data_IF_964033979827
#
_entry.id   IF_964033979827
#
_cell.length_a   1.000
_cell.length_b   1.000
_cell.length_c   1.000
_cell.angle_alpha   90.00
_cell.angle_beta   90.00
_cell.angle_gamma   90.00
#
_symmetry.space_group_name_H-M   'P 1'
#
loop_
_entity.id
_entity.type
_entity.pdbx_description
1 polymer ?
#
# COMPACT_ATOMS: atom_id res chain seq x y z
N UNK A 1 -8.47 -5.54 -24.08
CA UNK A 1 -8.91 -6.64 -22.91
C UNK A 1 -7.65 -6.40 -21.63
N UNK A 2 -7.04 -4.97 -21.85
CA UNK A 2 -5.85 -4.88 -20.42
C UNK A 2 -6.24 -4.30 -19.04
N UNK A 3 -6.87 -3.54 -19.50
CA UNK A 3 -7.86 -2.53 -18.22
C UNK A 3 -8.61 -3.49 -17.27
N UNK A 4 -9.62 -4.33 -18.04
CA UNK A 4 -10.49 -5.11 -16.80
C UNK A 4 -9.75 -6.07 -16.21
N UNK A 5 -8.62 -6.82 -16.64
CA UNK A 5 -8.00 -7.52 -15.75
C UNK A 5 -6.71 -6.68 -14.60
N UNK A 6 -6.08 -5.88 -14.94
CA UNK A 6 -5.67 -4.81 -13.90
C UNK A 6 -6.77 -4.58 -12.70
N UNK A 7 -7.93 -4.03 -13.11
CA UNK A 7 -9.10 -3.81 -12.02
C UNK A 7 -9.51 -5.24 -11.24
N UNK A 8 -9.45 -6.40 -12.02
CA UNK A 8 -9.75 -7.62 -11.47
C UNK A 8 -8.57 -8.03 -10.18
N UNK A 9 -6.95 -7.85 -10.52
CA UNK A 9 -5.55 -8.39 -10.32
C UNK A 9 -5.42 -6.74 -8.81
N UNK A 10 -5.83 -6.00 -8.87
CA UNK A 10 -6.27 -5.19 -7.77
C UNK A 10 -7.06 -4.86 -6.91
N UNK A 11 -8.39 -5.74 -7.32
CA UNK A 11 -9.40 -6.08 -6.52
C UNK A 11 -9.14 -7.49 -6.03
N UNK A 12 -8.33 -8.12 -6.14
CA UNK A 12 -7.77 -9.29 -5.58
C UNK A 12 -6.84 -9.08 -4.45
N UNK A 13 -6.41 -8.03 -4.55
CA UNK A 13 -4.53 -7.47 -3.34
C UNK A 13 -5.37 -6.55 -2.63
N UNK A 14 -6.68 -5.92 -3.03
CA UNK A 14 -7.30 -5.10 -2.00
C UNK A 14 -8.08 -5.97 -0.52
N UNK A 15 -8.85 -7.31 -1.11
CA UNK A 15 -8.99 -7.85 -0.19
C UNK A 15 -8.56 -8.23 1.22
N UNK A 16 -7.47 -8.87 1.14
CA UNK A 16 -6.83 -9.51 2.35
C UNK A 16 -5.87 -8.02 2.94
N UNK A 17 -5.84 -6.58 2.32
CA UNK A 17 -5.08 -5.62 3.27
C UNK A 17 -6.28 -5.07 4.15
N UNK A 18 -7.84 -5.10 3.33
CA UNK A 18 -9.31 -4.41 4.08
C UNK A 18 -9.31 -5.68 5.22
N UNK A 19 -9.09 -6.43 5.02
CA UNK A 19 -9.17 -7.69 6.36
C UNK A 19 -7.93 -7.28 7.32
N UNK A 20 -6.65 -6.91 6.51
CA UNK A 20 -5.25 -6.72 7.67
C UNK A 20 -5.99 -5.56 8.28
N UNK A 21 -6.50 -4.28 6.88
CA UNK A 21 -6.77 -2.82 8.07
C UNK A 21 -7.86 -3.10 9.17
N UNK A 22 -8.73 -3.92 9.03
CA UNK A 22 -9.37 -4.34 9.95
C UNK A 22 -9.44 -5.08 11.12
N UNK A 23 -8.76 -6.15 11.17
CA UNK A 23 -8.28 -6.49 12.14
C UNK A 23 -7.08 -5.94 12.95
N UNK A 24 -6.40 -4.81 12.56
CA UNK A 24 -5.42 -4.25 13.21
C UNK A 24 -6.59 -3.24 14.26
N UNK A 25 -7.30 -2.29 13.62
CA UNK A 25 -8.32 -1.74 13.34
C UNK A 25 -9.36 -2.24 15.14
N UNK A 26 -10.05 -3.82 15.17
CA UNK A 26 -10.32 -4.43 15.99
C UNK A 26 -9.11 -4.85 17.48
N UNK A 27 -7.95 -4.43 16.54
CA UNK A 27 -6.91 -5.04 17.79
C UNK A 27 -6.86 -3.95 18.90
N UNK A 28 -6.94 -2.42 18.10
CA UNK A 28 -6.62 -1.43 18.71
C UNK A 28 -8.05 -1.01 19.73
N UNK A 29 -8.90 -1.00 19.12
CA UNK A 29 -10.43 -1.33 19.92
C UNK A 29 -10.43 -1.87 20.97
N UNK A 30 -10.20 -3.25 21.16
CA UNK A 30 -10.03 -4.44 22.08
C UNK A 30 -9.43 -3.52 23.12
N UNK A 31 -7.93 -3.07 22.82
CA UNK A 31 -6.83 -2.69 23.89
C UNK A 31 -7.32 -1.69 24.73
N UNK A 32 -8.14 -0.81 23.75
CA UNK A 32 -8.08 1.01 24.78
C UNK A 32 -9.43 1.42 25.37
N UNK A 33 -10.63 0.24 25.39
CA UNK A 33 -12.06 0.11 25.74
C UNK A 33 -12.77 1.40 26.08
N UNK A 34 -12.34 2.24 24.61
CA UNK A 34 -12.76 3.70 24.46
C UNK A 34 -13.37 3.74 23.80
N UNK A 35 -15.01 4.01 23.33
CA UNK A 35 -15.86 3.83 22.20
C UNK A 35 -16.17 5.27 21.81
N UNK A 36 -15.96 6.36 21.89
CA UNK A 36 -15.88 7.85 21.49
C UNK A 36 -15.04 7.76 20.23
N UNK A 37 -13.94 7.72 20.10
CA UNK A 37 -13.14 7.91 18.95
C UNK A 37 -12.45 7.26 17.86
N UNK A 38 -13.38 6.14 17.83
CA UNK A 38 -13.33 4.90 17.02
C UNK A 38 -13.22 4.76 14.96
N UNK A 39 -14.13 5.82 15.06
CA UNK A 39 -14.17 6.04 13.97
C UNK A 39 -12.88 7.11 13.06
N UNK A 40 -12.45 8.06 14.10
CA UNK A 40 -11.61 8.51 13.11
C UNK A 40 -9.99 7.87 13.02
N UNK A 41 -9.61 6.74 14.17
CA UNK A 41 -8.28 6.21 14.32
C UNK A 41 -8.52 5.03 13.46
N UNK A 42 -9.78 4.59 12.90
CA UNK A 42 -10.52 3.57 11.52
C UNK A 42 -10.38 4.13 10.34
N UNK A 43 -10.40 5.79 10.29
CA UNK A 43 -10.00 6.24 8.94
C UNK A 43 -8.80 6.87 8.48
N UNK A 44 -8.42 6.98 9.78
CA UNK A 44 -6.97 7.38 9.48
C UNK A 44 -6.26 6.30 9.32
N UNK A 45 -6.26 5.15 9.66
CA UNK A 45 -5.48 3.37 9.66
C UNK A 45 -5.97 3.21 7.85
N UNK A 46 -6.91 3.86 8.26
CA UNK A 46 -7.73 2.94 6.36
C UNK A 46 -7.01 3.74 5.08
N UNK A 47 -7.09 5.15 5.43
CA UNK A 47 -6.19 5.82 4.42
C UNK A 47 -4.78 5.64 4.29
N UNK A 48 -4.36 5.19 5.29
CA UNK A 48 -2.60 5.00 4.96
C UNK A 48 -2.43 4.06 4.37
N UNK A 49 -3.14 2.41 4.38
CA UNK A 49 -3.58 1.50 3.79
C UNK A 49 -3.94 1.80 2.18
N UNK A 50 -5.31 2.62 2.24
CA UNK A 50 -4.98 2.84 1.04
C UNK A 50 -3.99 3.52 0.08
N UNK A 51 -3.65 4.73 0.53
CA UNK A 51 -2.49 5.24 0.36
C UNK A 51 -1.06 4.15 0.22
N UNK A 52 -0.82 3.15 0.76
CA UNK A 52 -0.04 2.11 0.62
C UNK A 52 0.19 1.51 0.25
N UNK A 53 -1.11 0.79 -0.41
CA UNK A 53 -1.17 0.20 -1.45
C UNK A 53 -1.08 0.88 -3.05
N UNK A 54 -1.82 2.09 -3.14
CA UNK A 54 -1.42 2.75 -4.52
C UNK A 54 -0.15 2.44 -5.11
N UNK A 55 0.58 3.18 -3.54
CA UNK A 55 1.94 3.47 -3.83
C UNK A 55 3.10 2.69 -4.07
N UNK A 56 2.50 0.93 -3.51
CA UNK A 56 3.00 -0.19 -3.55
C UNK A 56 2.79 -0.49 -4.97
N UNK A 57 1.95 -0.51 -5.58
CA UNK A 57 1.35 -1.34 -6.96
C UNK A 57 2.04 -0.48 -7.99
N UNK A 58 2.08 0.98 -7.60
CA UNK A 58 2.73 1.57 -8.89
C UNK A 58 4.31 1.55 -8.78
N UNK A 59 4.49 1.27 -7.76
CA UNK A 59 6.42 0.79 -7.41
C UNK A 59 6.52 -0.70 -8.24
N UNK A 60 5.65 -1.45 -7.76
CA UNK A 60 5.88 -2.91 -8.61
C UNK A 60 5.70 -3.24 -9.46
N UNK A 61 4.81 -2.43 -10.27
CA UNK A 61 3.95 -2.33 -11.59
C UNK A 61 5.23 -1.71 -12.75
N UNK A 62 5.75 -0.57 -12.17
CA UNK A 62 6.95 0.73 -13.23
C UNK A 62 8.23 -0.31 -13.61
N UNK A 63 8.63 -0.34 -14.85
CA UNK A 63 9.50 -0.53 -15.64
C UNK A 63 10.58 0.68 -15.24
N UNK A 64 9.94 1.98 -15.07
CA UNK A 64 11.54 2.91 -15.30
C UNK A 64 12.02 3.04 -13.85
N UNK A 65 13.07 4.08 -13.49
CA UNK A 65 14.17 3.98 -12.75
C UNK A 65 12.79 5.10 -11.91
N UNK A 66 12.22 5.82 -12.36
CA UNK A 66 11.61 6.91 -11.78
C UNK A 66 10.90 6.48 -9.82
N UNK A 67 10.50 5.64 -10.03
CA UNK A 67 9.84 4.94 -8.88
C UNK A 67 11.41 4.77 -7.98
N UNK A 68 12.40 4.72 -8.52
CA UNK A 68 13.38 4.33 -7.35
C UNK A 68 13.92 6.10 -6.90
N UNK A 69 13.23 7.16 -7.22
CA UNK A 69 13.04 8.86 -6.70
C UNK A 69 12.07 8.74 -5.79
N UNK A 70 11.13 7.94 -5.80
CA UNK A 70 9.60 8.63 -4.95
C UNK A 70 9.80 7.64 -4.07
N UNK A 71 10.20 7.21 -3.54
CA UNK A 71 10.42 5.67 -2.68
C UNK A 71 11.00 6.89 -1.23
N UNK A 72 12.23 7.51 -1.79
CA UNK A 72 12.94 8.28 -0.44
C UNK A 72 11.72 9.29 -0.56
N UNK A 73 11.25 9.92 -1.59
CA UNK A 73 10.18 10.94 -1.01
C UNK A 73 9.60 10.84 -0.04
N UNK A 74 8.60 9.31 -0.28
CA UNK A 74 7.55 8.88 0.77
C UNK A 74 7.91 9.07 2.32
N UNK A 75 9.26 8.21 2.17
CA UNK A 75 10.06 8.36 3.25
C UNK A 75 10.30 9.41 4.28
N UNK A 76 10.89 10.80 3.40
CA UNK A 76 10.84 11.81 3.57
C UNK A 76 9.52 12.39 4.74
N UNK A 77 8.37 12.78 3.47
CA UNK A 77 7.04 13.13 3.88
C UNK A 77 6.84 12.12 5.34
N UNK A 78 6.82 10.77 5.51
CA UNK A 78 6.55 10.37 6.93
C UNK A 78 7.55 10.80 7.99
N UNK A 79 8.63 10.56 7.80
CA UNK A 79 9.62 11.27 8.93
C UNK A 79 9.05 12.36 9.34
N UNK A 80 8.93 13.87 8.51
CA UNK A 80 8.58 14.80 8.68
C UNK A 80 7.44 14.85 9.33
N UNK A 81 6.47 14.03 8.32
CA UNK A 81 5.12 14.08 9.81
C UNK A 81 5.07 13.62 11.11
N UNK A 82 5.91 12.15 11.39
CA UNK A 82 5.84 11.98 12.68
C UNK A 82 6.91 12.72 13.34
N UNK A 83 7.90 13.27 12.57
CA UNK A 83 8.64 14.54 13.83
C UNK A 83 7.94 16.02 13.91
N UNK A 84 6.45 16.38 13.13
CA UNK A 84 6.32 17.26 13.17
C UNK A 84 5.17 17.19 14.17
N UNK A 85 4.39 15.71 14.38
CA UNK A 85 3.58 15.01 15.70
C UNK A 85 4.22 14.91 16.91
N UNK A 86 5.42 14.87 16.70
CA UNK A 86 6.04 14.46 18.39
C UNK A 86 6.58 16.01 18.55
N UNK A 87 6.63 17.27 18.00
CA UNK A 87 7.19 18.31 18.51
C UNK A 87 5.95 18.74 18.70
N UNK A 88 4.75 18.94 18.43
CA UNK A 88 3.32 19.00 19.41
C UNK A 88 3.49 18.24 20.31
N UNK A 89 3.42 18.57 21.48
CA UNK A 89 3.14 17.68 22.74
C UNK A 89 1.70 16.58 23.00
N UNK A 90 1.74 16.12 21.98
CA UNK A 90 0.30 15.07 22.12
C UNK A 90 0.52 14.33 23.34
N UNK A 91 -0.86 14.20 23.50
CA UNK A 91 -1.08 13.08 24.55
C UNK A 91 -0.14 11.32 23.90
N UNK A 92 0.25 10.87 25.12
CA UNK A 92 0.92 9.39 24.64
C UNK A 92 0.16 8.68 23.98
N UNK A 93 -1.30 8.61 24.06
CA UNK A 93 -2.01 7.63 23.05
C UNK A 93 -2.16 7.97 21.67
N UNK A 94 -1.77 9.08 21.45
CA UNK A 94 -1.46 9.35 19.78
C UNK A 94 -0.30 9.21 19.15
N UNK A 95 1.10 8.81 19.98
CA UNK A 95 1.92 8.28 19.32
C UNK A 95 2.00 6.74 19.31
N UNK A 96 1.37 6.25 20.15
CA UNK A 96 1.00 4.24 19.41
C UNK A 96 0.66 4.66 18.12
N UNK A 97 -0.80 5.21 18.35
CA UNK A 97 -1.51 5.46 16.86
C UNK A 97 -0.57 5.42 15.61
N UNK A 98 0.28 6.29 15.63
CA UNK A 98 0.85 7.31 14.40
C UNK A 98 1.39 5.72 14.28
N UNK A 99 2.54 5.06 15.27
CA UNK A 99 2.98 3.70 14.97
C UNK A 99 2.34 2.52 14.50
N UNK A 100 1.75 2.41 14.46
CA UNK A 100 0.46 1.57 13.82
C UNK A 100 -0.15 1.95 12.42
N UNK A 101 0.04 3.07 12.65
CA UNK A 101 -0.46 3.56 10.84
C UNK A 101 0.83 3.71 10.05
N UNK A 102 2.04 3.65 10.77
CA UNK A 102 3.66 3.30 9.65
C UNK A 102 3.41 2.23 9.14
N UNK A 103 3.56 1.20 10.64
CA UNK A 103 3.90 -0.33 10.40
C UNK A 103 2.55 -1.32 9.29
N UNK A 104 1.20 -0.37 9.02
CA UNK A 104 0.35 -0.77 8.49
C UNK A 104 0.67 -0.57 7.05
N UNK A 105 1.08 0.94 6.70
CA UNK A 105 1.50 1.62 5.63
C UNK A 105 2.54 0.78 4.89
N UNK A 106 3.79 0.69 5.89
CA UNK A 106 4.84 -0.41 5.42
C UNK A 106 4.38 -1.76 4.60
N UNK A 107 3.66 -2.66 6.18
CA UNK A 107 2.63 -4.18 5.23
C UNK A 107 2.30 -3.38 4.05
N UNK A 108 1.73 -2.98 4.02
CA UNK A 108 0.99 -2.42 2.56
C UNK A 108 1.36 -1.97 1.45
N UNK A 109 2.57 -1.49 1.45
CA UNK A 109 3.30 -1.30 0.38
C UNK A 109 4.01 -2.47 -0.25
N UNK A 110 4.31 -3.03 0.82
CA UNK A 110 5.42 -4.70 1.10
C UNK A 110 4.76 -5.47 -0.16
N UNK A 111 3.02 -5.64 0.63
CA UNK A 111 2.50 -6.38 -0.30
C UNK A 111 2.24 -6.48 -1.28
N UNK A 112 1.86 -4.67 -1.94
CA UNK A 112 0.84 -4.26 -3.21
C UNK A 112 2.23 -4.35 -3.79
N UNK A 113 4.09 -3.94 -3.58
CA UNK A 113 4.92 -4.11 -4.26
C UNK A 113 5.24 -5.43 -4.88
N UNK A 114 5.07 -6.61 -4.14
CA UNK A 114 5.45 -7.66 -4.63
C UNK A 114 4.33 -8.74 -5.67
N UNK A 115 3.00 -7.95 -5.19
CA UNK A 115 1.82 -8.26 -6.12
C UNK A 115 2.03 -7.79 -7.62
N UNK A 116 2.30 -6.06 -7.69
CA UNK A 116 2.92 -5.27 -8.28
C UNK A 116 4.25 -5.68 -9.79
N UNK A 117 5.23 -6.52 -8.46
CA UNK A 117 6.50 -7.64 -9.46
C UNK A 117 5.87 -8.01 -10.05
N UNK A 118 4.60 -9.16 -9.74
CA UNK A 118 4.00 -10.34 -10.20
C UNK A 118 3.27 -10.18 -11.91
N UNK A 119 2.97 -9.29 -11.53
CA UNK A 119 1.64 -8.38 -12.41
C UNK A 119 2.64 -8.10 -13.55
N UNK A 120 3.90 -7.13 -13.45
CA UNK A 120 5.05 -7.11 -14.16
C UNK A 120 5.57 -7.92 -15.40
N UNK A 121 5.46 -9.45 -14.73
CA UNK A 121 6.76 -10.67 -15.12
C UNK A 121 5.63 -11.62 -16.17
N UNK A 122 4.44 -11.34 -15.66
CA UNK A 122 3.11 -11.80 -16.23
C UNK A 122 2.95 -11.28 -18.04
N UNK A 123 3.12 -10.24 -18.27
CA UNK A 123 2.83 -9.14 -18.55
C UNK A 123 4.69 -9.34 -19.88
N UNK A 124 5.28 -9.62 -19.27
CA UNK A 124 6.47 -9.77 -20.32
C UNK A 124 6.46 -11.09 -21.12
N UNK A 125 5.64 -12.06 -20.29
CA UNK A 125 5.54 -13.24 -21.11
C UNK A 125 4.65 -12.99 -22.66
N UNK A 126 3.34 -12.49 -22.31
CA UNK A 126 2.72 -12.08 -23.11
C UNK A 126 2.94 -11.62 -24.86
N UNK A 127 4.29 -10.77 -23.75
CA UNK A 127 5.10 -9.84 -25.23
C UNK A 127 5.83 -10.60 -26.15
N UNK A 128 6.41 -11.52 -25.13
CA UNK A 128 7.65 -12.49 -25.79
C UNK A 128 6.77 -13.02 -27.06
N UNK A 129 5.59 -14.13 -26.38
CA UNK A 129 4.47 -15.04 -27.53
C UNK A 129 4.14 -14.36 -28.39
N UNK A 130 3.82 -13.05 -28.15
CA UNK A 130 3.30 -11.91 -29.88
C UNK A 130 4.33 -11.49 -30.67
N UNK A 131 5.86 -11.76 -29.83
CA UNK A 131 6.49 -11.47 -30.57
C UNK A 131 7.13 -12.57 -31.81
N UNK A 132 7.24 -13.82 -31.16
CA UNK A 132 7.74 -15.21 -31.61
C UNK A 132 6.47 -15.69 -32.72
N UNK A 133 5.35 -15.07 -32.24
CA UNK A 133 3.79 -15.58 -33.54
C UNK A 133 4.44 -14.64 -34.83
N UNK A 134 4.57 -13.22 -34.39
CA UNK A 134 4.70 -12.02 -35.83
C UNK A 134 6.09 -12.93 -36.55
N UNK A 135 7.05 -13.50 -35.58
CA UNK A 135 8.65 -14.37 -36.85
C UNK A 135 7.89 -15.16 -37.30
N UNK A 136 7.01 -16.54 -37.25
CA UNK A 136 6.52 -17.40 -38.20
C UNK A 136 5.40 -17.07 -39.20
N UNK A 137 4.70 -15.87 -38.98
CA UNK A 137 4.04 -15.75 -40.32
C UNK A 137 4.56 -14.70 -41.29
N UNK A 138 5.89 -14.43 -41.37
CA UNK A 138 7.07 -13.39 -42.21
C UNK A 138 7.94 -14.47 -43.26
#
# INVERSE_FOLDING_TARGET
MSACCMILATLEAMIPMLFFGFALSLSIAALKNTTLTYWERFASIFLFCIFGVVMGFLTGASREPTVGNILPILITIIVTYIGHMFALKIENNYRTLILYCVVALLLSVLFSSIYGAKYRESNSISDAQKESFNCLCS
#
